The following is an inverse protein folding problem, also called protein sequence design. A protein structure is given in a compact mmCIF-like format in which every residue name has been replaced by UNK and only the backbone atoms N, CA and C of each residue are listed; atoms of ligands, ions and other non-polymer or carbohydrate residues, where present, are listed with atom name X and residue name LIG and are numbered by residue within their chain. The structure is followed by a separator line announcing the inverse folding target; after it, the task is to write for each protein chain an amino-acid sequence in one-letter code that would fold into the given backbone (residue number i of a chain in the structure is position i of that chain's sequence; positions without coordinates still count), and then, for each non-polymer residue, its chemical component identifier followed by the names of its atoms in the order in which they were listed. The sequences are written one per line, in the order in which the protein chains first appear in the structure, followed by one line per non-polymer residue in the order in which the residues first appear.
data_IF_696692736751
#
_entry.id   IF_696692736751
#
_cell.length_a   1.000
_cell.length_b   1.000
_cell.length_c   1.000
_cell.angle_alpha   90.00
_cell.angle_beta   90.00
_cell.angle_gamma   90.00
#
_symmetry.space_group_name_H-M   'P 1'
#
loop_
_entity.id
_entity.type
_entity.pdbx_description
1 polymer ?
#
# COMPACT_ATOMS: atom_id res chain seq x y z
N UNK A 1 -103.29 7.74 -12.39
CA UNK A 1 -101.97 6.46 -11.62
C UNK A 1 -100.58 7.54 -11.77
N UNK A 2 -100.18 6.70 -10.20
CA UNK A 2 -99.12 7.96 -9.94
C UNK A 2 -97.38 6.73 -10.26
N UNK A 3 -96.39 7.44 -10.52
CA UNK A 3 -95.14 7.24 -10.37
C UNK A 3 -94.56 6.25 -10.81
N UNK A 4 -93.46 6.28 -11.30
CA UNK A 4 -92.07 5.43 -10.83
C UNK A 4 -91.05 6.90 -11.71
N UNK A 5 -90.24 7.15 -10.60
CA UNK A 5 -89.23 7.65 -10.73
C UNK A 5 -87.31 7.09 -10.87
N UNK A 6 -86.82 7.61 -11.44
CA UNK A 6 -85.38 7.60 -11.35
C UNK A 6 -84.56 6.14 -11.79
N UNK A 7 -83.33 6.24 -12.08
CA UNK A 7 -82.11 7.08 -12.19
C UNK A 7 -81.55 6.93 -13.73
N UNK A 8 -81.10 8.63 -13.93
CA UNK A 8 -79.64 8.60 -15.05
C UNK A 8 -78.51 8.75 -14.28
N UNK A 9 -77.52 8.76 -14.39
CA UNK A 9 -75.89 8.59 -13.59
C UNK A 9 -75.25 9.48 -14.22
N UNK A 10 -75.27 10.88 -13.55
CA UNK A 10 -74.74 11.88 -14.03
C UNK A 10 -73.09 11.99 -13.92
N UNK A 11 -72.01 12.10 -14.67
CA UNK A 11 -70.72 11.76 -14.11
C UNK A 11 -70.65 13.15 -13.51
N UNK A 12 -70.20 13.36 -12.66
CA UNK A 12 -70.13 14.45 -12.03
C UNK A 12 -68.42 14.46 -11.52
N UNK A 13 -67.59 15.35 -12.22
CA UNK A 13 -66.00 16.05 -12.35
C UNK A 13 -65.87 16.46 -10.77
N UNK A 14 -65.21 15.23 -10.10
CA UNK A 14 -64.37 16.04 -8.63
C UNK A 14 -63.00 16.40 -9.13
N UNK A 15 -62.56 17.33 -9.62
CA UNK A 15 -61.37 18.02 -9.23
C UNK A 15 -61.17 18.22 -7.81
N UNK A 16 -60.84 16.75 -6.98
CA UNK A 16 -59.74 16.67 -5.89
C UNK A 16 -58.32 17.35 -6.57
N UNK A 17 -58.19 18.50 -6.05
CA UNK A 17 -57.06 18.87 -5.51
C UNK A 17 -56.03 18.11 -4.40
N UNK A 18 -55.15 17.11 -4.94
CA UNK A 18 -54.23 16.86 -4.15
C UNK A 18 -53.52 17.35 -3.89
N UNK A 19 -53.52 18.28 -2.91
CA UNK A 19 -52.02 18.84 -2.40
C UNK A 19 -51.03 18.00 -1.74
N UNK A 20 -50.47 17.47 -2.56
CA UNK A 20 -49.32 16.43 -2.47
C UNK A 20 -48.13 17.71 -1.59
N UNK A 21 -48.50 17.63 -0.20
CA UNK A 21 -47.63 17.83 0.67
C UNK A 21 -46.22 17.41 0.60
N UNK A 22 -45.44 18.38 -0.11
CA UNK A 22 -43.83 18.33 -0.30
C UNK A 22 -43.41 17.72 0.81
N UNK A 23 -43.60 16.49 1.25
CA UNK A 23 -42.75 15.80 2.03
C UNK A 23 -40.99 16.27 1.41
N UNK A 24 -40.40 17.07 1.80
CA UNK A 24 -39.30 18.09 1.79
C UNK A 24 -38.84 17.12 2.67
N UNK A 25 -38.04 16.07 2.27
CA UNK A 25 -37.27 15.11 3.41
C UNK A 25 -35.49 16.06 3.25
N UNK A 26 -35.65 16.68 4.63
CA UNK A 26 -35.18 17.36 5.12
C UNK A 26 -33.83 16.60 5.26
N UNK A 27 -32.87 17.25 4.50
CA UNK A 27 -31.82 15.93 4.07
C UNK A 27 -30.70 16.17 5.62
N UNK A 28 -30.53 15.39 6.43
CA UNK A 28 -29.85 15.61 7.59
C UNK A 28 -28.77 16.33 7.35
N UNK A 29 -28.46 17.52 8.50
CA UNK A 29 -27.46 18.14 7.98
C UNK A 29 -25.99 17.79 8.32
N UNK A 30 -25.34 17.79 7.35
CA UNK A 30 -23.96 17.38 7.25
C UNK A 30 -22.68 18.31 8.11
N UNK A 31 -22.01 17.82 8.48
CA UNK A 31 -20.95 18.79 8.93
C UNK A 31 -19.45 18.38 7.82
N UNK A 32 -18.73 19.37 8.03
CA UNK A 32 -17.34 18.52 7.01
C UNK A 32 -16.33 19.35 7.84
N UNK A 33 -14.78 18.41 7.84
CA UNK A 33 -13.55 18.62 8.14
C UNK A 33 -12.85 18.42 7.40
N UNK A 34 -11.28 19.59 6.89
CA UNK A 34 -10.07 19.38 6.17
C UNK A 34 -9.28 18.96 7.15
N UNK A 35 -8.66 17.51 6.52
CA UNK A 35 -7.64 16.95 6.71
C UNK A 35 -6.49 16.53 6.03
N UNK A 36 -5.19 16.74 6.50
CA UNK A 36 -4.32 16.05 5.98
C UNK A 36 -3.13 15.50 6.70
N UNK A 37 -3.28 13.98 5.91
CA UNK A 37 -2.45 12.45 6.62
C UNK A 37 -1.75 12.19 5.45
N UNK A 38 -0.92 13.03 4.51
CA UNK A 38 -0.49 12.24 3.56
C UNK A 38 -0.85 12.52 1.93
N UNK A 39 -0.50 11.27 1.27
CA UNK A 39 -1.21 11.01 -0.28
C UNK A 39 -2.60 10.81 -0.04
N UNK A 40 -3.48 11.89 -0.47
CA UNK A 40 -5.10 11.99 -0.60
C UNK A 40 -6.15 10.21 -0.49
N UNK A 41 -4.89 9.89 -1.60
CA UNK A 41 -5.71 8.71 -2.30
C UNK A 41 -6.23 7.73 -1.01
N UNK A 42 -5.13 7.21 -0.45
CA UNK A 42 -5.40 6.57 0.87
C UNK A 42 -6.31 6.91 1.91
N UNK A 43 -6.19 8.35 1.70
CA UNK A 43 -6.91 8.84 2.84
C UNK A 43 -8.29 8.76 2.83
N UNK A 44 -8.85 9.23 1.46
CA UNK A 44 -10.15 9.57 0.99
C UNK A 44 -10.54 7.72 1.26
N UNK A 45 -10.18 6.72 0.86
CA UNK A 45 -10.68 5.69 1.22
C UNK A 45 -10.67 5.65 2.72
N UNK A 46 -9.80 5.45 3.45
CA UNK A 46 -9.92 5.04 4.66
C UNK A 46 -11.03 6.14 5.77
N UNK A 47 -11.33 7.36 4.90
CA UNK A 47 -11.75 8.60 6.00
C UNK A 47 -13.22 7.80 5.13
N UNK A 48 -13.20 7.58 4.04
CA UNK A 48 -14.30 7.31 3.22
C UNK A 48 -15.54 5.81 4.01
N UNK A 49 -14.25 4.58 4.47
CA UNK A 49 -15.11 3.57 5.26
C UNK A 49 -15.53 4.27 6.93
N UNK A 50 -15.58 5.01 7.25
CA UNK A 50 -16.04 5.11 8.52
C UNK A 50 -17.85 5.29 8.27
N UNK A 51 -18.67 4.43 9.31
CA UNK A 51 -19.55 4.80 9.34
C UNK A 51 -20.20 5.89 9.65
N UNK A 52 -21.36 6.57 9.47
CA UNK A 52 -21.63 8.28 9.01
C UNK A 52 -21.32 8.94 8.29
N UNK A 53 -19.48 9.00 7.81
CA UNK A 53 -19.30 9.66 6.60
C UNK A 53 -20.06 9.67 5.40
N UNK A 54 -20.92 10.18 4.77
CA UNK A 54 -21.19 10.70 3.55
C UNK A 54 -20.49 11.18 2.62
N UNK A 55 -19.53 11.68 2.48
CA UNK A 55 -18.77 11.77 1.38
C UNK A 55 -17.33 12.25 1.67
N UNK A 56 -16.48 12.04 0.74
CA UNK A 56 -15.16 12.36 1.01
C UNK A 56 -14.48 13.09 -0.41
N UNK A 57 -13.78 14.14 -0.32
CA UNK A 57 -13.32 14.79 -1.57
C UNK A 57 -11.57 15.11 -1.17
N UNK A 58 -11.15 14.70 -1.83
CA UNK A 58 -9.63 15.21 -2.26
C UNK A 58 -9.54 16.47 -2.85
N UNK A 59 -8.44 17.28 -1.96
CA UNK A 59 -7.85 18.73 -2.22
C UNK A 59 -6.88 19.17 -1.99
N UNK A 60 -6.71 20.28 -1.71
CA UNK A 60 -5.18 21.20 -1.56
C UNK A 60 -5.75 22.20 -0.43
N UNK A 61 -5.02 22.00 0.55
CA UNK A 61 -5.20 23.50 1.36
C UNK A 61 -4.00 24.22 2.51
N UNK A 62 -4.06 25.16 2.99
CA UNK A 62 -3.28 25.43 4.00
C UNK A 62 -2.11 26.25 3.56
N UNK A 63 -2.08 26.16 2.24
CA UNK A 63 -0.99 27.19 1.45
C UNK A 63 -1.00 28.19 1.30
N UNK A 64 -0.20 28.91 0.50
CA UNK A 64 -0.23 30.37 0.31
C UNK A 64 -0.87 30.65 -1.03
N UNK A 65 -0.40 30.00 -2.18
CA UNK A 65 -0.68 29.59 -3.92
C UNK A 65 -2.67 29.91 -3.46
N UNK A 66 -3.13 30.94 -4.27
CA UNK A 66 -4.58 31.28 -4.68
C UNK A 66 -5.30 30.19 -5.38
N UNK A 67 -4.71 29.99 -6.09
CA UNK A 67 -4.96 28.06 -7.10
C UNK A 67 -3.80 27.28 -7.47
N UNK A 68 -4.08 26.33 -7.46
CA UNK A 68 -3.20 24.96 -7.70
C UNK A 68 -3.60 23.87 -7.87
N UNK A 69 -2.87 23.24 -9.40
CA UNK A 69 -3.75 21.51 -9.89
C UNK A 69 -2.09 20.75 -9.15
N UNK A 70 -2.44 19.70 -8.91
CA UNK A 70 -1.18 18.89 -8.73
C UNK A 70 0.13 19.01 -8.87
N UNK A 71 0.20 18.91 -10.48
CA UNK A 71 1.90 19.99 -10.63
C UNK A 71 2.57 21.07 -9.82
N UNK A 72 1.36 21.94 -10.15
CA UNK A 72 2.16 23.41 -9.29
C UNK A 72 2.24 22.82 -7.83
N UNK A 73 1.59 22.46 -6.70
CA UNK A 73 2.12 21.74 -5.68
C UNK A 73 3.27 21.08 -5.74
N UNK A 74 3.56 19.71 -6.51
CA UNK A 74 4.98 19.28 -7.04
C UNK A 74 5.69 20.29 -7.79
N UNK A 75 5.78 21.31 -7.98
CA UNK A 75 6.78 22.31 -8.29
C UNK A 75 7.31 23.04 -7.62
N UNK A 76 6.14 23.43 -6.83
CA UNK A 76 6.40 24.52 -5.80
C UNK A 76 6.86 23.77 -4.41
N UNK A 77 6.88 22.15 -4.02
CA UNK A 77 7.78 22.01 -3.00
C UNK A 77 9.00 21.81 -3.55
N UNK A 78 9.65 21.51 -4.67
CA UNK A 78 10.68 21.56 -5.36
C UNK A 78 11.45 23.21 -5.12
N UNK A 79 10.69 24.00 -5.27
CA UNK A 79 11.05 25.48 -5.15
C UNK A 79 11.27 26.00 -4.16
N UNK A 80 10.81 25.49 -3.34
CA UNK A 80 10.83 25.16 -1.14
C UNK A 80 12.22 24.55 -0.86
N UNK A 81 12.27 23.51 -1.70
CA UNK A 81 13.64 22.76 -0.83
C UNK A 81 15.25 23.23 -1.93
N UNK A 82 14.58 23.94 -3.08
CA UNK A 82 15.83 24.38 -3.70
C UNK A 82 16.14 26.09 -3.04
N UNK A 83 15.11 26.63 -2.23
CA UNK A 83 15.65 28.05 -1.71
C UNK A 83 14.64 28.95 -2.54
N UNK A 84 14.26 28.73 -3.35
CA UNK A 84 13.77 29.53 -4.70
C UNK A 84 12.31 30.50 -4.33
N UNK A 85 11.81 29.73 -3.28
CA UNK A 85 10.46 30.37 -2.63
C UNK A 85 10.80 30.15 -1.08
N UNK A 86 10.44 31.37 -0.34
CA UNK A 86 9.26 30.93 1.38
C UNK A 86 8.24 30.38 1.03
N UNK A 87 7.20 30.98 0.25
CA UNK A 87 5.70 30.97 0.17
C UNK A 87 5.26 29.45 0.47
N UNK A 88 4.11 29.11 1.05
CA UNK A 88 4.42 27.92 2.04
C UNK A 88 3.17 26.96 1.37
N UNK A 89 3.59 26.27 0.70
CA UNK A 89 3.07 25.26 -0.43
C UNK A 89 1.42 24.25 0.77
N UNK A 90 1.01 23.93 -0.54
CA UNK A 90 -0.51 23.49 -0.17
C UNK A 90 -0.81 22.06 0.14
N UNK A 91 -1.12 21.25 1.43
CA UNK A 91 -0.90 19.90 1.87
C UNK A 91 -1.82 19.14 0.95
N UNK A 92 -1.36 17.80 0.16
CA UNK A 92 -2.91 17.24 0.25
C UNK A 92 -3.88 17.18 1.62
N UNK A 93 -5.31 17.23 1.00
CA UNK A 93 -6.03 16.70 2.22
C UNK A 93 -7.44 16.28 1.69
N UNK A 94 -8.36 16.06 2.59
CA UNK A 94 -9.44 15.52 2.18
C UNK A 94 -10.54 16.35 2.91
N UNK A 95 -12.03 16.46 2.01
CA UNK A 95 -12.82 17.24 2.82
C UNK A 95 -13.64 15.91 3.21
N UNK A 96 -13.60 16.03 4.39
CA UNK A 96 -14.48 14.57 5.40
C UNK A 96 -15.68 15.18 5.74
N UNK A 97 -16.48 14.45 4.70
CA UNK A 97 -18.31 15.26 5.03
C UNK A 97 -19.23 13.98 5.52
N UNK A 98 -19.95 14.54 6.68
CA UNK A 98 -20.04 13.33 7.66
C UNK A 98 -21.72 13.49 7.93
N UNK A 99 -22.67 12.57 8.74
CA UNK A 99 -23.87 13.41 9.39
C UNK A 99 -23.17 13.08 11.03
N UNK A 100 -23.42 14.26 11.93
CA UNK A 100 -23.36 14.56 13.03
C UNK A 100 -24.05 13.74 13.63
N UNK A 101 -25.55 13.14 13.39
CA UNK A 101 -26.49 12.19 13.85
C UNK A 101 -26.00 10.69 13.81
N UNK A 102 -24.93 10.24 12.98
CA UNK A 102 -24.25 9.22 13.16
C UNK A 102 -22.88 8.80 13.28
N UNK A 103 -22.03 10.00 13.58
CA UNK A 103 -20.69 10.18 14.10
C UNK A 103 -20.31 10.94 14.51
N UNK A 104 -19.55 11.15 15.88
CA UNK A 104 -18.91 12.39 16.08
C UNK A 104 -17.82 12.93 15.38
N UNK A 105 -17.33 14.21 15.34
CA UNK A 105 -16.22 14.62 15.16
C UNK A 105 -15.36 14.37 15.84
N UNK A 106 -15.21 13.96 17.30
CA UNK A 106 -14.37 13.37 17.99
C UNK A 106 -13.96 11.92 17.40
N UNK A 107 -14.87 10.83 16.70
CA UNK A 107 -15.15 9.78 16.54
C UNK A 107 -14.29 10.00 15.24
N UNK A 108 -14.42 10.80 14.12
CA UNK A 108 -13.48 11.19 13.06
C UNK A 108 -12.27 11.20 12.80
N UNK A 109 -11.77 12.44 14.12
CA UNK A 109 -10.75 13.05 14.80
C UNK A 109 -9.56 11.63 15.38
N UNK A 110 -10.66 10.94 15.46
CA UNK A 110 -10.08 9.56 16.33
C UNK A 110 -9.48 8.25 15.46
N UNK A 111 -10.35 8.32 14.38
CA UNK A 111 -9.59 7.63 13.16
C UNK A 111 -8.87 8.35 12.10
N UNK A 112 -8.39 9.93 12.25
CA UNK A 112 -7.68 10.30 11.42
C UNK A 112 -5.91 9.95 12.58
N UNK A 113 -6.37 10.15 13.45
CA UNK A 113 -4.93 9.77 14.62
C UNK A 113 -4.66 8.51 14.40
N UNK A 114 -5.36 7.29 13.81
CA UNK A 114 -5.22 6.37 14.35
C UNK A 114 -4.33 5.79 13.10
N UNK A 115 -5.03 6.44 11.80
CA UNK A 115 -4.65 5.99 10.54
C UNK A 115 -3.46 6.62 9.73
N UNK A 116 -2.45 7.03 10.61
CA UNK A 116 -1.41 7.88 9.98
C UNK A 116 -0.37 7.76 10.72
N UNK A 117 0.87 8.55 10.40
CA UNK A 117 1.93 8.80 11.88
C UNK A 117 2.03 10.54 12.08
N UNK A 118 1.53 10.80 13.02
CA UNK A 118 1.58 12.40 12.97
C UNK A 118 2.78 13.25 13.49
N UNK A 119 3.52 12.10 13.97
CA UNK A 119 5.07 11.95 14.82
C UNK A 119 6.13 12.60 13.49
N UNK A 120 5.89 12.26 12.10
CA UNK A 120 6.72 11.96 11.30
C UNK A 120 7.17 13.41 10.59
N UNK A 121 6.44 14.41 10.71
CA UNK A 121 6.85 16.07 9.69
C UNK A 121 6.82 15.85 8.50
N UNK A 122 6.12 16.77 7.83
CA UNK A 122 6.34 16.82 6.36
C UNK A 122 6.58 15.71 5.27
N UNK A 123 6.21 14.25 5.90
CA UNK A 123 6.11 13.05 5.35
C UNK A 123 5.11 12.39 5.97
N UNK A 124 4.54 11.31 5.47
CA UNK A 124 3.85 10.23 5.52
C UNK A 124 4.34 9.19 5.01
N UNK A 125 5.13 7.96 5.53
CA UNK A 125 5.35 6.67 5.36
C UNK A 125 6.16 7.01 3.62
N UNK A 126 6.41 6.88 3.00
CA UNK A 126 7.48 7.41 1.41
C UNK A 126 7.18 8.33 0.87
N UNK A 127 6.08 9.11 1.37
CA UNK A 127 5.13 10.71 0.69
C UNK A 127 6.48 11.57 1.63
N UNK A 128 7.18 12.34 1.00
CA UNK A 128 7.80 13.66 1.62
C UNK A 128 7.93 14.64 0.88
N UNK A 129 7.52 15.46 1.77
CA UNK A 129 7.14 16.88 1.14
C UNK A 129 6.42 17.30 2.21
N UNK A 130 6.62 18.81 1.99
CA UNK A 130 5.84 19.53 2.99
C UNK A 130 3.98 19.40 3.02
N UNK A 131 3.87 18.80 1.35
CA UNK A 131 2.47 18.94 0.98
C UNK A 131 1.85 17.45 1.62
N UNK A 132 2.71 16.78 1.94
CA UNK A 132 1.97 15.56 2.50
C UNK A 132 2.15 15.75 4.12
N UNK A 133 2.37 16.93 4.74
CA UNK A 133 2.03 17.26 6.10
C UNK A 133 1.01 17.03 6.55
N UNK A 134 1.22 16.25 8.01
CA UNK A 134 -0.56 15.94 8.95
C UNK A 134 -1.15 17.55 9.34
N UNK A 135 -1.92 17.27 9.22
CA UNK A 135 -2.83 18.47 9.19
C UNK A 135 -4.43 18.44 9.89
N UNK A 136 -5.06 19.50 10.70
CA UNK A 136 -6.30 19.60 10.61
C UNK A 136 -6.95 21.14 10.65
N UNK A 137 -7.42 21.21 9.41
CA UNK A 137 -7.86 22.64 9.09
C UNK A 137 -9.41 22.86 9.54
N UNK A 138 -9.81 23.84 10.41
CA UNK A 138 -11.00 23.80 11.04
C UNK A 138 -10.97 25.54 10.66
N UNK A 139 -12.93 25.32 10.95
CA UNK A 139 -13.82 26.27 9.72
C UNK A 139 -14.38 27.23 11.01
N UNK A 140 -14.56 26.15 12.32
CA UNK A 140 -15.02 27.17 13.49
C UNK A 140 -14.12 26.75 14.47
N UNK A 141 -14.71 27.22 16.02
CA UNK A 141 -13.80 26.95 17.15
C UNK A 141 -13.86 26.04 17.83
N UNK A 142 -15.02 25.03 17.43
CA UNK A 142 -15.75 23.97 18.04
C UNK A 142 -15.11 22.52 17.28
N UNK A 143 -14.58 23.24 16.61
CA UNK A 143 -13.59 22.06 15.57
C UNK A 143 -12.27 21.84 16.12
N UNK A 144 -11.71 23.58 16.42
CA UNK A 144 -10.59 23.67 16.53
C UNK A 144 -10.35 23.07 18.21
N UNK A 145 -11.16 23.16 19.13
CA UNK A 145 -11.38 22.68 20.53
C UNK A 145 -11.01 20.99 20.43
N UNK A 146 -12.04 20.45 19.87
CA UNK A 146 -11.87 18.68 19.29
C UNK A 146 -10.39 19.04 19.03
N UNK A 147 -10.02 19.14 17.88
CA UNK A 147 -8.62 18.85 16.93
C UNK A 147 -7.64 18.95 18.43
N UNK A 148 -7.28 20.19 19.46
CA UNK A 148 -6.41 20.21 20.46
C UNK A 148 -6.97 19.14 21.54
N UNK A 149 -8.20 18.87 21.77
CA UNK A 149 -7.71 17.85 22.75
C UNK A 149 -8.04 16.55 22.42
N UNK A 150 -8.22 16.16 21.14
CA UNK A 150 -7.83 14.59 20.78
C UNK A 150 -6.22 14.28 20.54
N UNK A 151 -5.86 15.69 20.08
CA UNK A 151 -4.58 15.29 19.74
C UNK A 151 -3.59 15.04 21.34
N UNK A 152 -4.32 16.04 22.34
CA UNK A 152 -3.81 15.89 23.53
C UNK A 152 -3.70 14.13 24.32
N UNK A 153 -4.95 13.90 24.06
CA UNK A 153 -5.55 12.05 24.15
C UNK A 153 -4.77 11.52 23.74
N UNK A 154 -4.20 11.37 21.93
CA UNK A 154 -3.35 10.64 21.23
C UNK A 154 -1.95 10.90 21.58
N UNK A 155 -1.48 12.13 22.00
CA UNK A 155 -0.22 12.41 22.26
C UNK A 155 0.18 11.09 23.78
N UNK A 156 -0.61 11.52 24.56
CA UNK A 156 -0.46 10.68 25.78
C UNK A 156 -0.06 9.15 25.32
N UNK A 157 -0.84 8.60 24.65
CA UNK A 157 -1.00 6.89 23.61
C UNK A 157 0.35 6.70 22.96
N UNK A 158 0.87 7.96 22.28
CA UNK A 158 2.23 7.98 21.31
C UNK A 158 3.24 7.68 22.25
N UNK A 159 3.15 9.06 23.54
CA UNK A 159 4.74 8.75 24.79
C UNK A 159 4.18 7.02 25.18
N UNK A 160 3.08 6.63 25.06
CA UNK A 160 2.99 5.42 25.86
C UNK A 160 4.03 3.89 25.25
N UNK A 161 3.36 4.53 23.83
CA UNK A 161 4.20 3.50 23.07
C UNK A 161 5.38 3.87 21.83
N UNK A 162 5.86 4.86 22.91
CA UNK A 162 7.19 5.22 22.56
C UNK A 162 7.54 6.34 21.01
N UNK A 163 6.64 6.47 20.94
CA UNK A 163 6.33 7.30 19.57
C UNK A 163 6.70 9.07 19.58
N UNK A 164 7.50 10.06 19.03
CA UNK A 164 7.87 10.96 19.13
C UNK A 164 6.35 12.01 19.31
N UNK A 165 7.00 13.37 19.90
CA UNK A 165 5.87 14.52 19.33
C UNK A 165 4.78 14.68 18.15
N UNK A 166 3.53 14.72 18.13
CA UNK A 166 2.78 14.78 17.21
C UNK A 166 3.23 16.42 16.45
N UNK A 167 3.69 16.26 15.31
CA UNK A 167 3.72 17.35 14.27
C UNK A 167 2.83 18.15 13.88
N UNK A 168 1.26 17.17 14.25
CA UNK A 168 -0.10 17.76 13.46
C UNK A 168 -0.31 18.87 13.37
N UNK A 169 -0.32 20.20 12.68
CA UNK A 169 -0.41 21.37 12.47
C UNK A 169 -2.25 21.26 12.28
N UNK A 170 -3.12 22.58 13.56
CA UNK A 170 -4.27 22.77 13.88
C UNK A 170 -4.33 24.35 13.68
N UNK A 171 -5.22 24.25 12.30
CA UNK A 171 -4.96 26.07 11.62
C UNK A 171 -6.28 26.36 11.54
N UNK A 172 -6.94 27.44 11.31
CA UNK A 172 -8.23 27.35 10.81
C UNK A 172 -7.70 27.55 8.76
N UNK A 173 -8.72 26.77 8.64
CA UNK A 173 -8.79 27.21 7.09
C UNK A 173 -8.58 28.30 6.41
N UNK A 174 -8.08 28.43 5.22
CA UNK A 174 -8.05 29.88 5.01
C UNK A 174 -8.47 29.39 3.08
N UNK A 175 -7.92 28.60 2.78
CA UNK A 175 -8.60 28.00 1.16
C UNK A 175 -8.57 26.52 1.50
N UNK A 176 -9.14 26.08 0.31
CA UNK A 176 -9.65 24.91 -0.14
C UNK A 176 -10.00 24.43 -2.06
N UNK A 177 -8.57 23.72 -2.44
CA UNK A 177 -8.76 24.03 -3.72
C UNK A 177 -8.96 22.53 -4.17
N UNK A 178 -10.09 22.10 -5.03
CA UNK A 178 -10.54 20.53 -5.27
C UNK A 178 -9.47 20.40 -6.25
N UNK A 179 -9.23 19.00 -6.06
CA UNK A 179 -8.34 18.32 -6.61
C UNK A 179 -8.50 18.19 -7.92
N UNK A 180 -7.56 17.34 -8.80
CA UNK A 180 -8.62 17.11 -10.48
C UNK A 180 -9.30 15.77 -10.15
N UNK A 181 -10.27 15.45 -11.01
CA UNK A 181 -11.40 14.35 -11.32
C UNK A 181 -10.45 13.28 -11.18
N UNK A 182 -9.54 12.71 -11.83
CA UNK A 182 -8.51 11.69 -11.63
C UNK A 182 -7.71 11.37 -10.29
N UNK A 183 -8.01 12.62 -9.49
CA UNK A 183 -7.61 12.02 -7.64
C UNK A 183 -8.88 11.85 -6.85
N UNK A 184 -10.19 12.10 -7.58
CA UNK A 184 -10.88 11.76 -6.57
C UNK A 184 -11.36 10.24 -7.08
N UNK A 185 -11.76 9.69 -5.86
CA UNK A 185 -12.24 8.13 -5.68
C UNK A 185 -10.92 7.42 -6.22
N UNK A 186 -10.09 8.08 -6.09
CA UNK A 186 -8.58 7.01 -6.72
C UNK A 186 -8.74 5.82 -6.48
N UNK A 187 -8.46 5.46 -5.28
CA UNK A 187 -8.75 3.59 -5.45
C UNK A 187 -9.86 2.70 -5.51
N UNK A 188 -11.17 3.78 -5.57
CA UNK A 188 -12.56 3.04 -6.44
C UNK A 188 -12.11 2.81 -7.62
N UNK A 189 -11.68 3.96 -8.18
CA UNK A 189 -11.26 3.34 -9.73
C UNK A 189 -9.65 2.80 -9.98
N UNK A 190 -8.80 2.65 -9.09
CA UNK A 190 -7.87 1.76 -9.31
C UNK A 190 -7.23 0.94 -7.80
N UNK A 191 -8.66 0.00 -7.91
CA UNK A 191 -8.22 -1.34 -6.51
C UNK A 191 -6.96 -1.39 -6.15
N UNK A 192 -6.20 -1.94 -7.23
CA UNK A 192 -4.46 -1.98 -6.67
C UNK A 192 -3.61 -0.86 -6.96
N UNK A 193 -4.65 0.43 -6.88
CA UNK A 193 -3.36 1.72 -6.41
C UNK A 193 -2.70 2.03 -5.00
N UNK A 194 -2.10 2.99 -5.03
CA UNK A 194 -0.92 3.21 -4.46
C UNK A 194 -1.74 3.72 -2.81
N UNK A 195 -1.96 3.37 -1.57
CA UNK A 195 -2.41 2.99 -0.54
C UNK A 195 -1.07 2.88 0.73
N UNK A 196 -0.59 4.20 0.86
CA UNK A 196 0.72 4.18 2.05
C UNK A 196 -0.05 4.40 3.26
N UNK A 197 -1.06 4.26 3.65
CA UNK A 197 -1.65 4.78 4.94
C UNK A 197 -2.36 3.43 5.45
N UNK A 198 -1.37 3.14 6.61
CA UNK A 198 -2.07 1.78 7.47
C UNK A 198 -1.71 2.57 8.84
N UNK A 199 -1.44 3.42 9.13
CA UNK A 199 -1.44 3.81 10.56
C UNK A 199 -0.15 3.44 11.53
N UNK A 200 0.64 3.44 12.62
CA UNK A 200 1.17 3.18 13.34
C UNK A 200 0.96 1.76 14.16
N UNK A 201 -0.20 1.47 14.27
CA UNK A 201 -0.75 0.54 15.56
C UNK A 201 -1.54 0.79 16.64
N UNK A 202 -1.27 2.44 17.27
CA UNK A 202 -1.28 2.87 18.05
C UNK A 202 -3.11 2.95 18.00
N UNK A 203 -3.60 2.30 18.93
CA UNK A 203 -5.33 3.07 19.17
C UNK A 203 -5.26 4.66 19.71
N UNK A 204 -6.84 4.86 19.31
CA UNK A 204 -7.13 6.17 19.86
C UNK A 204 -7.76 5.33 21.33
N UNK A 205 -7.18 6.26 22.64
CA UNK A 205 -8.02 5.70 23.55
C UNK A 205 -9.90 5.94 24.19
N UNK A 206 -9.99 4.72 24.38
CA UNK A 206 -11.68 4.54 24.05
C UNK A 206 -11.84 5.62 25.54
N UNK A 207 -12.67 6.79 25.62
CA UNK A 207 -13.21 8.20 25.67
C UNK A 207 -13.65 7.29 27.34
N UNK A 208 -13.00 6.62 28.15
CA UNK A 208 -13.47 6.57 29.76
C UNK A 208 -13.98 8.08 30.07
N UNK A 209 -14.86 8.53 30.98
CA UNK A 209 -15.05 9.51 31.24
C UNK A 209 -14.23 10.32 31.90
N UNK A 210 -14.12 11.55 31.76
CA UNK A 210 -13.67 12.91 32.74
C UNK A 210 -12.20 13.15 33.66
N UNK A 211 -11.68 14.61 33.59
CA UNK A 211 -11.01 14.79 34.55
C UNK A 211 -9.51 14.84 34.26
N UNK A 212 -8.40 15.18 34.11
CA UNK A 212 -8.23 17.02 34.17
C UNK A 212 -7.30 18.01 33.92
N UNK A 213 -7.18 19.47 33.51
CA UNK A 213 -6.19 20.22 33.88
C UNK A 213 -4.57 19.54 33.22
N UNK A 214 -3.81 20.60 32.87
CA UNK A 214 -2.78 21.12 32.88
C UNK A 214 -1.26 20.63 32.79
N UNK A 215 -0.25 20.84 32.21
CA UNK A 215 0.74 22.24 32.10
C UNK A 215 1.30 22.65 30.85
N UNK A 216 1.53 23.34 29.75
CA UNK A 216 2.28 24.23 29.05
C UNK A 216 4.03 23.82 29.35
N UNK A 217 5.04 23.74 28.51
CA UNK A 217 6.45 24.68 29.00
C UNK A 217 6.76 24.11 27.25
N UNK A 218 7.64 24.94 26.66
CA UNK A 218 8.03 25.45 25.45
C UNK A 218 9.52 25.00 25.47
N UNK A 219 10.53 25.00 24.26
CA UNK A 219 11.38 25.32 24.03
C UNK A 219 11.89 24.09 22.80
N UNK A 220 12.13 24.69 21.19
CA UNK A 220 13.17 25.17 21.10
C UNK A 220 14.22 24.65 20.32
N UNK A 221 14.14 24.46 18.93
CA UNK A 221 15.00 24.39 17.90
C UNK A 221 16.68 23.87 17.85
N UNK A 222 17.43 22.86 16.87
CA UNK A 222 18.52 23.31 16.83
C UNK A 222 18.88 22.71 15.28
N UNK A 223 19.22 23.56 14.07
CA UNK A 223 19.67 23.15 12.55
C UNK A 223 20.86 23.05 12.07
N UNK A 224 21.26 22.30 10.92
CA UNK A 224 22.59 22.35 10.34
C UNK A 224 22.66 21.09 9.41
N UNK A 225 22.55 21.08 8.07
CA UNK A 225 22.92 21.54 7.22
C UNK A 225 24.20 20.94 6.80
N UNK A 226 24.98 20.62 5.58
CA UNK A 226 24.76 20.67 4.49
C UNK A 226 25.79 19.67 3.22
N UNK A 227 25.58 19.75 2.23
CA UNK A 227 26.51 19.72 1.15
C UNK A 227 26.51 18.57 -0.16
N UNK A 228 26.12 18.66 -1.30
CA UNK A 228 26.94 18.80 -2.67
C UNK A 228 27.69 17.24 -2.98
N UNK A 229 27.76 17.19 -4.49
CA UNK A 229 27.11 17.23 -5.89
C UNK A 229 28.08 16.60 -6.68
N UNK A 230 27.08 15.99 -8.19
CA UNK A 230 27.40 16.27 -9.31
C UNK A 230 27.19 15.55 -10.32
N UNK A 231 26.11 15.68 -11.32
CA UNK A 231 25.51 15.43 -12.50
C UNK A 231 26.21 14.91 -14.14
N UNK A 232 26.27 13.78 -13.95
CA UNK A 232 26.42 13.34 -15.81
C UNK A 232 25.10 12.63 -16.19
N UNK A 233 24.41 12.94 -17.59
CA UNK A 233 23.11 12.64 -18.56
C UNK A 233 23.70 11.61 -18.81
N UNK A 234 22.99 10.15 -18.11
CA UNK A 234 23.27 9.03 -18.67
C UNK A 234 22.33 8.48 -19.96
N UNK A 235 22.99 7.57 -20.86
CA UNK A 235 22.07 7.01 -21.57
C UNK A 235 21.15 6.41 -21.80
N UNK A 236 19.80 6.21 -22.81
CA UNK A 236 19.19 5.38 -22.23
C UNK A 236 19.61 3.65 -22.81
N UNK A 237 18.80 2.28 -22.51
CA UNK A 237 19.12 1.27 -22.47
C UNK A 237 19.01 1.08 -23.73
N UNK A 238 19.94 0.26 -24.79
CA UNK A 238 19.10 -0.50 -26.10
C UNK A 238 18.52 -1.65 -25.71
N UNK A 239 17.39 -1.90 -26.40
CA UNK A 239 16.38 -2.34 -26.22
C UNK A 239 17.39 -3.96 -27.01
N UNK A 240 18.04 -3.81 -27.81
CA UNK A 240 18.81 -4.94 -28.22
C UNK A 240 20.02 -5.56 -27.40
N UNK A 241 19.72 -4.99 -26.21
CA UNK A 241 20.63 -6.13 -25.38
C UNK A 241 20.08 -6.49 -24.20
N UNK A 242 18.70 -6.24 -24.36
CA UNK A 242 17.39 -7.02 -23.06
C UNK A 242 16.84 -8.04 -23.48
N UNK A 243 15.91 -8.22 -22.38
CA UNK A 243 15.19 -9.56 -23.20
C UNK A 243 14.30 -9.66 -23.67
N UNK A 244 13.29 -9.42 -24.33
CA UNK A 244 12.51 -9.02 -24.98
C UNK A 244 10.51 -9.66 -24.40
N UNK A 245 10.86 -10.65 -24.28
CA UNK A 245 10.30 -11.74 -23.38
C UNK A 245 9.51 -11.20 -22.17
N UNK A 246 10.78 -11.22 -21.28
CA UNK A 246 10.62 -10.35 -20.18
C UNK A 246 11.87 -10.17 -19.30
N UNK A 247 11.70 -8.82 -19.31
CA UNK A 247 13.05 -8.05 -18.41
C UNK A 247 12.56 -6.66 -17.57
N UNK A 248 13.08 -7.46 -16.09
CA UNK A 248 13.60 -6.10 -15.01
C UNK A 248 13.86 -5.00 -15.56
N UNK A 249 14.11 -3.43 -15.33
CA UNK A 249 14.79 -2.48 -15.51
C UNK A 249 14.11 -1.72 -14.06
N UNK A 250 15.55 -1.91 -13.53
CA UNK A 250 15.68 -0.75 -12.12
C UNK A 250 15.92 0.51 -12.84
N UNK A 251 15.25 1.64 -12.57
CA UNK A 251 15.62 3.15 -12.78
C UNK A 251 15.59 3.40 -11.00
N UNK A 252 16.75 4.00 -11.50
CA UNK A 252 17.88 4.63 -10.18
C UNK A 252 17.76 5.95 -10.33
N UNK A 253 18.51 6.86 -9.13
CA UNK A 253 18.68 8.25 -9.44
C UNK A 253 20.26 7.93 -8.88
N UNK A 254 21.22 9.42 -8.98
CA UNK A 254 21.75 9.73 -8.47
C UNK A 254 21.66 10.14 -7.19
N UNK A 255 22.87 9.51 -6.23
CA UNK A 255 22.95 10.01 -4.61
C UNK A 255 22.22 9.28 -3.97
N UNK A 256 21.43 8.43 -4.54
CA UNK A 256 19.47 7.25 -4.00
C UNK A 256 19.70 6.84 -3.24
N UNK A 257 20.00 6.90 -2.14
CA UNK A 257 19.87 5.83 -0.72
C UNK A 257 19.55 4.17 -0.47
N UNK A 258 18.29 4.75 -1.32
CA UNK A 258 17.16 3.52 -1.52
C UNK A 258 17.36 2.48 -2.39
N UNK A 259 18.22 3.21 -3.31
CA UNK A 259 19.11 2.21 -5.07
C UNK A 259 19.73 1.31 -4.25
N UNK A 260 20.83 2.33 -3.46
CA UNK A 260 22.24 1.53 -2.61
C UNK A 260 21.61 0.48 -2.02
N UNK A 261 20.43 0.57 -1.50
CA UNK A 261 19.64 0.03 -0.26
C UNK A 261 19.37 -1.11 -0.80
N UNK A 262 18.70 -1.02 -2.11
CA UNK A 262 17.75 -2.21 -3.12
C UNK A 262 19.28 -3.06 -4.00
N UNK A 263 20.11 -2.39 -3.66
CA UNK A 263 21.39 -3.25 -4.75
C UNK A 263 21.88 -4.48 -3.46
N UNK A 264 21.79 -3.43 -2.43
CA UNK A 264 22.71 -4.69 -1.60
C UNK A 264 22.15 -5.60 -0.84
N UNK A 265 20.66 -5.01 -0.77
CA UNK A 265 19.50 -6.46 -0.62
C UNK A 265 19.10 -7.51 -1.69
N UNK A 266 18.78 -7.32 -2.47
CA UNK A 266 18.30 -7.69 -3.30
C UNK A 266 18.96 -8.24 -4.66
N UNK A 267 19.68 -6.78 -5.21
CA UNK A 267 20.26 -7.24 -6.86
C UNK A 267 21.67 -7.96 -6.16
N UNK A 268 22.89 -7.72 -5.14
CA UNK A 268 23.93 -8.33 -5.08
C UNK A 268 23.87 -10.04 -4.74
N UNK A 269 22.28 -10.50 -4.32
CA UNK A 269 22.43 -12.46 -4.76
C UNK A 269 21.43 -12.55 -5.83
N UNK A 270 21.47 -11.47 -7.00
CA UNK A 270 20.54 -11.78 -7.64
C UNK A 270 20.69 -13.06 -8.59
N UNK A 271 19.81 -14.14 -8.25
CA UNK A 271 19.70 -15.51 -9.12
C UNK A 271 18.43 -15.95 -9.44
N UNK A 272 17.33 -14.64 -9.99
CA UNK A 272 16.18 -15.16 -10.53
C UNK A 272 16.33 -15.34 -12.05
N UNK A 273 15.98 -16.06 -12.86
CA UNK A 273 15.71 -16.39 -14.38
C UNK A 273 15.45 -15.11 -15.12
N UNK A 274 14.75 -14.06 -14.68
CA UNK A 274 14.12 -12.57 -14.95
C UNK A 274 15.43 -11.82 -14.70
N UNK A 275 15.79 -11.56 -16.20
CA UNK A 275 16.84 -10.18 -15.82
C UNK A 275 16.36 -9.28 -15.44
N UNK A 276 17.45 -8.30 -14.49
CA UNK A 276 17.03 -7.27 -14.17
C UNK A 276 18.44 -6.29 -14.99
N UNK A 277 18.20 -4.78 -15.63
CA UNK A 277 19.46 -4.36 -15.69
C UNK A 277 18.95 -3.19 -14.78
N UNK A 278 20.17 -1.73 -14.56
CA UNK A 278 20.31 -1.08 -13.67
C UNK A 278 20.31 0.31 -15.05
N UNK A 279 19.62 1.46 -14.79
CA UNK A 279 19.82 2.31 -15.28
C UNK A 279 19.94 3.88 -14.50
N UNK A 280 20.11 4.86 -14.83
CA UNK A 280 19.98 6.23 -13.96
C UNK A 280 19.62 7.24 -15.02
N UNK A 281 18.94 6.61 -16.65
CA UNK A 281 18.13 7.33 -17.33
C UNK A 281 16.83 6.83 -17.08
N UNK A 282 15.81 7.90 -16.87
CA UNK A 282 14.36 7.83 -16.68
C UNK A 282 13.86 7.38 -17.91
N UNK A 283 14.24 7.41 -19.30
CA UNK A 283 13.48 7.05 -20.21
C UNK A 283 13.29 5.57 -20.38
N UNK A 284 12.22 4.69 -21.19
CA UNK A 284 12.57 3.50 -20.83
C UNK A 284 13.49 3.31 -22.00
N UNK A 285 13.80 1.83 -21.88
CA UNK A 285 14.54 1.20 -23.46
C UNK A 285 14.14 1.47 -24.97
N UNK A 286 15.25 1.98 -25.37
CA UNK A 286 15.09 2.68 -27.02
C UNK A 286 13.87 2.09 -27.52
N UNK A 287 12.16 1.99 -28.17
CA UNK A 287 11.17 1.37 -28.91
C UNK A 287 10.44 0.65 -27.39
N UNK A 288 10.62 0.68 -26.21
CA UNK A 288 9.54 0.19 -25.49
C UNK A 288 8.51 1.64 -24.39
N UNK A 289 7.82 1.06 -23.85
CA UNK A 289 6.63 2.09 -23.60
C UNK A 289 6.58 1.88 -22.12
N UNK A 290 6.55 2.52 -21.33
CA UNK A 290 6.62 2.76 -19.95
C UNK A 290 4.84 3.65 -19.99
N UNK A 291 3.94 2.55 -18.99
CA UNK A 291 2.46 3.14 -19.04
C UNK A 291 2.45 3.82 -18.14
N UNK A 292 2.91 4.76 -17.31
CA UNK A 292 3.18 5.64 -16.60
C UNK A 292 4.40 6.45 -16.27
N UNK A 293 4.69 7.79 -16.26
CA UNK A 293 6.10 8.50 -16.43
C UNK A 293 6.75 7.81 -14.67
N UNK A 294 7.75 7.99 -14.43
CA UNK A 294 8.46 7.33 -13.74
C UNK A 294 8.69 8.74 -12.19
N UNK A 295 8.67 8.44 -11.12
CA UNK A 295 8.65 9.62 -10.30
C UNK A 295 9.24 9.70 -8.98
N UNK A 296 9.33 8.21 -8.81
CA UNK A 296 10.51 8.13 -7.09
C UNK A 296 11.96 6.67 -8.31
N UNK A 297 12.71 6.89 -7.33
CA UNK A 297 13.83 5.88 -7.52
C UNK A 297 14.05 5.04 -6.32
N UNK A 298 14.56 3.83 -6.18
CA UNK A 298 14.52 2.85 -7.48
C UNK A 298 13.18 2.89 -7.99
N UNK A 299 12.87 2.54 -9.46
CA UNK A 299 11.49 2.49 -9.78
C UNK A 299 11.88 1.20 -10.15
N UNK A 300 11.59 -0.30 -10.20
CA UNK A 300 11.85 -1.37 -10.86
C UNK A 300 10.67 -1.69 -11.15
N UNK A 301 10.75 -2.01 -12.94
CA UNK A 301 9.57 -2.50 -13.71
C UNK A 301 9.73 -3.31 -14.67
N UNK A 302 8.67 -4.25 -14.26
CA UNK A 302 8.31 -5.60 -15.34
C UNK A 302 8.08 -5.01 -16.12
N UNK A 303 8.66 -5.26 -17.88
CA UNK A 303 8.47 -5.38 -19.13
C UNK A 303 8.07 -6.61 -19.95
N UNK A 304 7.16 -7.02 -20.28
CA UNK A 304 6.87 -7.80 -21.31
C UNK A 304 6.85 -7.54 -22.71
N UNK A 305 7.43 -7.75 -23.92
CA UNK A 305 6.93 -7.73 -25.04
C UNK A 305 7.48 -5.78 -25.30
N UNK A 306 8.47 -5.59 -24.83
CA UNK A 306 8.75 -4.05 -24.91
C UNK A 306 7.53 -3.28 -24.07
N UNK A 307 6.23 -3.82 -23.60
CA UNK A 307 5.45 -3.16 -22.65
C UNK A 307 5.57 -2.99 -21.24
N UNK A 308 5.86 -2.31 -20.49
CA UNK A 308 5.13 -2.26 -19.60
C UNK A 308 4.19 -2.98 -18.85
N UNK A 309 4.36 -3.41 -17.77
CA UNK A 309 2.87 -4.66 -17.37
C UNK A 309 2.93 -4.82 -15.68
N UNK A 310 3.76 -4.14 -14.80
CA UNK A 310 4.03 -3.97 -13.73
C UNK A 310 5.25 -3.36 -13.38
N UNK A 311 4.56 -2.62 -11.86
CA UNK A 311 6.20 -1.45 -11.26
C UNK A 311 6.18 -1.98 -10.07
N UNK A 312 7.37 -1.58 -9.22
CA UNK A 312 7.37 -2.14 -7.80
C UNK A 312 8.21 -0.54 -7.55
N UNK A 313 7.52 0.37 -6.90
CA UNK A 313 8.18 1.89 -6.42
C UNK A 313 8.49 2.22 -5.53
N UNK A 314 9.52 2.42 -5.47
CA UNK A 314 10.74 2.79 -3.89
C UNK A 314 11.56 1.31 -3.37
N UNK A 315 12.31 1.50 -2.41
CA UNK A 315 12.38 0.33 -1.49
C UNK A 315 12.74 0.68 -0.37
N UNK A 316 12.38 0.07 0.77
CA UNK A 316 12.10 0.55 2.15
C UNK A 316 13.25 -0.45 3.02
N UNK A 317 13.40 -1.51 2.52
CA UNK A 317 14.53 -2.77 2.82
C UNK A 317 13.69 -3.68 2.98
N UNK A 318 12.76 -3.67 3.07
CA UNK A 318 11.82 -4.77 3.10
C UNK A 318 11.69 -5.92 2.12
N UNK A 319 12.64 -6.72 2.06
CA UNK A 319 13.05 -8.06 1.23
C UNK A 319 11.71 -8.76 0.72
N UNK A 320 10.94 -9.43 1.82
CA UNK A 320 9.93 -9.74 1.80
C UNK A 320 8.70 -9.27 0.68
N UNK A 321 8.63 -7.99 0.97
CA UNK A 321 7.65 -7.62 -0.39
C UNK A 321 7.99 -7.59 -1.71
N UNK A 322 8.99 -6.84 -1.63
CA UNK A 322 9.55 -6.70 -2.92
C UNK A 322 9.31 -8.62 -3.94
N UNK A 323 9.93 -9.32 -2.97
CA UNK A 323 10.30 -11.05 -3.29
C UNK A 323 8.53 -11.56 -3.62
N UNK A 324 7.83 -11.05 -2.77
CA UNK A 324 6.15 -11.06 -2.78
C UNK A 324 6.03 -10.74 -4.26
N UNK A 325 6.27 -9.34 -4.40
CA UNK A 325 5.36 -8.41 -5.67
C UNK A 325 5.92 -9.31 -7.32
N UNK A 326 7.00 -9.49 -7.13
CA UNK A 326 7.94 -10.28 -8.30
C UNK A 326 7.33 -11.69 -8.49
N UNK A 327 6.66 -12.53 -7.41
CA UNK A 327 6.18 -13.51 -7.53
C UNK A 327 5.16 -13.49 -7.49
N UNK A 328 3.97 -12.65 -7.28
CA UNK A 328 2.70 -12.37 -8.20
C UNK A 328 2.60 -12.19 -9.70
N UNK A 329 3.91 -11.61 -9.83
CA UNK A 329 3.98 -11.20 -11.69
C UNK A 329 4.61 -12.31 -12.24
N UNK A 330 5.73 -13.39 -11.48
CA UNK A 330 5.93 -14.22 -12.21
C UNK A 330 5.73 -15.73 -12.27
N UNK A 331 4.82 -15.91 -10.85
CA UNK A 331 3.98 -17.10 -10.95
C UNK A 331 2.73 -17.15 -11.58
N UNK A 332 2.19 -18.51 -11.94
CA UNK A 332 1.09 -18.41 -12.30
C UNK A 332 0.01 -18.58 -11.40
N UNK A 333 -1.33 -18.22 -11.42
CA UNK A 333 -2.55 -18.09 -10.35
C UNK A 333 -2.52 -19.54 -9.54
N UNK A 334 -2.42 -21.16 -10.08
CA UNK A 334 -1.91 -22.13 -9.22
C UNK A 334 -0.93 -22.15 -8.18
N UNK A 335 0.42 -21.81 -8.72
CA UNK A 335 1.58 -21.60 -8.13
C UNK A 335 1.40 -20.17 -7.04
N UNK A 336 0.43 -19.18 -7.05
CA UNK A 336 0.84 -18.65 -6.17
C UNK A 336 -0.29 -18.73 -5.19
N UNK A 337 -1.67 -19.36 -5.38
CA UNK A 337 -1.90 -20.64 -4.13
C UNK A 337 -1.27 -20.96 -3.37
N UNK A 338 -0.59 -21.75 -3.98
CA UNK A 338 0.20 -22.88 -3.27
C UNK A 338 1.40 -21.32 -2.33
N UNK A 339 2.01 -20.71 -3.37
CA UNK A 339 3.50 -20.26 -2.48
C UNK A 339 2.92 -19.22 -1.84
N UNK A 340 1.50 -18.46 -2.04
CA UNK A 340 1.08 -17.27 -0.88
C UNK A 340 -0.33 -17.35 0.24
N UNK A 341 -0.68 -18.70 -0.61
CA UNK A 341 -2.03 -18.80 0.64
C UNK A 341 -1.85 -20.66 1.32
N UNK A 342 -0.50 -21.02 1.01
CA UNK A 342 -0.68 -22.12 1.76
C UNK A 342 -1.18 -23.45 1.19
N UNK A 343 -1.42 -23.26 -0.29
CA UNK A 343 -2.29 -24.10 -1.11
C UNK A 343 -1.14 -25.52 -1.35
N UNK A 344 -1.91 -26.72 -1.57
CA UNK A 344 -0.87 -27.70 -1.68
C UNK A 344 -2.00 -28.46 -2.98
N UNK A 345 -0.50 -28.84 -4.34
CA UNK A 345 -0.91 -29.12 -5.12
C UNK A 345 -1.84 -30.61 -5.09
N UNK A 346 -2.53 -31.26 -5.94
CA UNK A 346 -2.75 -32.56 -5.68
C UNK A 346 -1.93 -33.31 -6.12
N UNK A 347 -1.85 -34.29 -5.64
CA UNK A 347 -0.93 -35.84 -5.59
C UNK A 347 -0.82 -35.78 -6.67
N UNK A 348 0.86 -36.32 -7.66
CA UNK A 348 1.26 -36.77 -8.45
C UNK A 348 0.86 -36.31 -9.75
N UNK A 349 0.93 -34.66 -9.55
CA UNK A 349 0.27 -34.06 -10.48
C UNK A 349 1.58 -32.87 -11.07
N UNK A 350 3.02 -32.53 -10.45
CA UNK A 350 4.33 -31.88 -10.50
C UNK A 350 4.91 -32.26 -11.67
N UNK A 351 5.28 -31.80 -12.19
CA UNK A 351 6.03 -31.30 -13.60
C UNK A 351 7.29 -32.01 -13.31
N UNK A 352 7.85 -31.85 -11.96
CA UNK A 352 9.18 -32.36 -11.71
C UNK A 352 9.23 -33.48 -10.56
N UNK A 353 8.21 -34.10 -10.00
CA UNK A 353 7.58 -34.95 -9.14
C UNK A 353 8.59 -36.74 -9.89
N UNK A 354 8.51 -36.59 -11.22
CA UNK A 354 9.82 -37.57 -11.58
C UNK A 354 10.92 -37.51 -12.17
N UNK A 355 11.62 -36.04 -11.61
CA UNK A 355 12.73 -35.60 -12.14
C UNK A 355 13.97 -35.93 -11.27
N UNK A 356 15.28 -36.69 -11.67
CA UNK A 356 15.56 -37.68 -11.46
C UNK A 356 17.58 -37.28 -11.81
N UNK A 357 17.20 -35.98 -13.03
CA UNK A 357 18.86 -36.04 -13.67
C UNK A 357 19.63 -34.60 -12.28
N UNK A 358 21.02 -34.66 -12.30
CA UNK A 358 21.79 -34.43 -11.38
C UNK A 358 21.69 -32.76 -11.79
N UNK A 359 21.27 -32.14 -10.59
CA UNK A 359 21.29 -30.67 -10.65
C UNK A 359 20.75 -30.29 -9.22
N UNK A 360 19.77 -28.93 -9.54
CA UNK A 360 19.53 -28.33 -8.28
C UNK A 360 17.96 -28.10 -8.16
N UNK A 361 17.12 -28.19 -6.97
CA UNK A 361 15.92 -27.11 -7.23
C UNK A 361 15.81 -26.36 -6.45
N UNK A 362 15.50 -25.15 -7.24
CA UNK A 362 15.48 -23.59 -7.21
C UNK A 362 14.42 -23.37 -6.89
N UNK A 363 13.95 -22.13 -6.20
CA UNK A 363 13.26 -20.96 -5.85
C UNK A 363 12.65 -20.48 -6.84
N UNK A 364 11.43 -20.52 -7.45
CA UNK A 364 10.98 -20.32 -8.71
C UNK A 364 11.03 -18.31 -8.90
N UNK A 365 11.38 -17.73 -8.06
CA UNK A 365 10.73 -16.71 -7.75
C UNK A 365 12.20 -15.69 -7.83
N UNK A 366 13.43 -16.49 -6.53
CA UNK A 366 14.28 -15.53 -6.30
C UNK A 366 15.54 -16.12 -6.87
N UNK A 367 15.46 -17.71 -7.64
CA UNK A 367 16.31 -18.61 -8.11
C UNK A 367 17.20 -19.30 -7.18
N UNK A 368 17.10 -18.85 -5.68
CA UNK A 368 18.19 -19.57 -5.03
C UNK A 368 17.99 -21.01 -4.45
N UNK A 369 18.62 -21.99 -4.37
CA UNK A 369 19.02 -23.07 -4.40
C UNK A 369 18.34 -23.98 -3.07
N UNK A 370 17.13 -24.51 -3.43
CA UNK A 370 16.67 -25.08 -1.83
C UNK A 370 17.30 -26.12 -1.56
N UNK A 371 17.12 -26.98 -2.75
CA UNK A 371 17.82 -29.01 -2.87
C UNK A 371 18.19 -29.40 -3.79
N UNK A 372 19.02 -30.19 -3.60
CA UNK A 372 20.28 -30.98 -4.52
C UNK A 372 19.08 -31.89 -5.29
N UNK A 373 19.50 -32.67 -6.22
CA UNK A 373 18.68 -33.55 -6.64
C UNK A 373 19.45 -34.63 -5.82
N UNK A 374 20.58 -34.84 -5.76
CA UNK A 374 21.09 -36.32 -4.63
C UNK A 374 20.28 -36.60 -3.43
N UNK A 375 19.78 -35.16 -2.85
CA UNK A 375 18.86 -35.71 -1.92
C UNK A 375 17.25 -35.68 -1.52
N UNK A 376 17.24 -35.60 -3.05
CA UNK A 376 15.57 -36.76 -3.82
C UNK A 376 15.74 -37.82 -3.55
N UNK A 377 14.33 -38.51 -3.23
CA UNK A 377 13.97 -39.55 -2.83
C UNK A 377 12.94 -40.20 -3.20
N UNK A 378 11.99 -41.50 -3.46
CA UNK A 378 10.76 -41.51 -3.97
C UNK A 378 9.86 -41.67 -2.80
N UNK A 379 9.15 -40.88 -2.03
CA UNK A 379 8.69 -41.48 -0.68
C UNK A 379 7.26 -41.73 -0.92
N UNK A 380 5.98 -42.12 -2.38
CA UNK A 380 5.42 -42.43 -2.68
C UNK A 380 4.11 -41.75 -2.41
N UNK A 381 4.48 -40.94 -1.52
CA UNK A 381 2.91 -39.53 -1.16
C UNK A 381 2.61 -38.78 -2.17
N UNK A 382 3.18 -38.87 -3.48
CA UNK A 382 3.18 -38.09 -4.86
C UNK A 382 3.48 -36.52 -4.81
N UNK A 383 4.44 -36.26 -3.80
CA UNK A 383 4.89 -34.70 -4.17
C UNK A 383 6.69 -35.26 -3.80
N UNK A 384 7.30 -34.38 -4.43
CA UNK A 384 8.63 -34.45 -4.56
C UNK A 384 8.91 -34.40 -3.29
N UNK A 385 9.96 -35.46 -2.64
CA UNK A 385 10.61 -35.55 -1.23
C UNK A 385 11.97 -35.25 -1.13
N UNK A 386 12.82 -35.02 -0.22
CA UNK A 386 14.21 -34.43 -0.28
C UNK A 386 14.20 -35.00 1.31
N UNK A 387 15.24 -35.44 1.45
CA UNK A 387 15.81 -35.60 2.92
C UNK A 387 17.36 -34.82 3.38
N UNK A 388 16.99 -33.53 2.66
CA UNK A 388 18.50 -32.61 3.31
C UNK A 388 18.30 -31.43 2.68
N UNK A 389 17.58 -30.08 2.98
CA UNK A 389 17.70 -29.13 2.52
C UNK A 389 19.45 -27.99 2.42
N UNK A 390 19.32 -26.94 1.30
CA UNK A 390 20.48 -26.74 1.48
C UNK A 390 20.60 -25.59 2.44
N UNK A 391 21.71 -25.58 3.39
CA UNK A 391 22.20 -24.75 4.66
C UNK A 391 21.09 -23.58 4.30
N UNK A 392 20.67 -23.34 5.39
CA UNK A 392 19.66 -21.60 5.27
C UNK A 392 18.90 -21.62 4.38
N UNK A 393 18.57 -22.41 3.40
CA UNK A 393 17.59 -22.13 2.12
C UNK A 393 16.24 -22.25 2.81
N UNK A 394 16.11 -22.54 4.03
CA UNK A 394 14.07 -23.09 4.03
C UNK A 394 14.51 -22.04 6.05
N UNK A 395 12.93 -22.13 6.20
CA UNK A 395 12.68 -21.78 8.07
C UNK A 395 11.42 -22.59 7.57
N UNK A 396 11.77 -22.87 9.44
CA UNK A 396 10.49 -23.76 9.64
C UNK A 396 9.62 -22.81 10.40
N UNK A 397 8.27 -23.54 10.02
CA UNK A 397 6.85 -22.54 11.41
C UNK A 397 5.73 -24.08 11.60
N UNK A 398 5.80 -23.34 12.97
CA UNK A 398 4.39 -24.28 13.54
C UNK A 398 2.96 -24.21 12.19
N UNK A 399 2.66 -24.99 12.04
CA UNK A 399 0.83 -25.50 11.24
C UNK A 399 0.13 -26.26 12.01
N UNK A 400 -0.71 -25.29 12.64
CA UNK A 400 -1.59 -26.32 13.27
C UNK A 400 -3.10 -26.29 12.60
N UNK A 401 -3.41 -25.66 11.23
CA UNK A 401 -4.33 -25.88 10.40
C UNK A 401 -5.25 -27.11 10.41
N UNK A 402 -6.35 -27.49 9.34
CA UNK A 402 -6.57 -28.86 9.20
C UNK A 402 -6.67 -29.55 10.72
N UNK A 403 -6.76 -29.35 11.83
CA UNK A 403 -6.72 -29.75 13.19
C UNK A 403 -5.33 -31.03 13.44
N UNK A 404 -4.37 -30.66 12.86
CA UNK A 404 -3.72 -31.66 12.44
C UNK A 404 -2.09 -30.54 12.90
N UNK A 405 -0.97 -30.82 13.79
CA UNK A 405 0.45 -30.35 13.95
C UNK A 405 1.08 -30.77 13.20
N UNK A 406 1.60 -29.85 12.11
CA UNK A 406 2.76 -30.29 11.24
C UNK A 406 3.98 -29.10 11.23
N UNK A 407 4.87 -29.09 10.70
CA UNK A 407 6.07 -28.22 10.84
C UNK A 407 5.91 -27.39 8.78
N UNK A 408 5.75 -26.37 8.60
CA UNK A 408 5.36 -25.48 7.40
C UNK A 408 7.08 -25.58 7.03
N UNK A 409 7.19 -25.71 5.50
CA UNK A 409 8.87 -25.31 5.04
C UNK A 409 8.22 -24.27 4.38
N UNK A 410 9.42 -23.23 4.54
CA UNK A 410 9.11 -21.83 3.70
C UNK A 410 10.42 -21.65 3.25
N UNK A 411 10.42 -20.87 1.83
CA UNK A 411 11.86 -20.47 1.28
C UNK A 411 12.24 -19.31 2.32
N UNK A 412 13.35 -19.39 2.43
CA UNK A 412 14.05 -18.77 3.46
C UNK A 412 14.72 -16.93 2.37
N UNK A 413 14.90 -17.43 0.73
CA UNK A 413 14.86 -16.15 0.04
C UNK A 413 13.93 -15.34 -0.20
N UNK A 414 12.87 -16.33 -0.26
CA UNK A 414 11.34 -15.32 -0.99
C UNK A 414 10.33 -15.40 0.41
N UNK A 415 10.21 -16.58 0.94
CA UNK A 415 9.19 -16.88 2.11
C UNK A 415 7.65 -17.08 1.30
N UNK A 416 7.95 -17.79 0.02
CA UNK A 416 6.64 -18.62 0.12
C UNK A 416 7.01 -20.13 0.72
N UNK A 417 5.04 -20.53 0.48
CA UNK A 417 4.93 -21.76 1.15
C UNK A 417 5.41 -22.29 0.25
N UNK A 418 6.35 -23.79 0.82
CA UNK A 418 7.02 -25.19 0.21
C UNK A 418 5.79 -25.94 0.22
N UNK A 419 5.86 -26.58 1.63
CA UNK A 419 5.35 -27.67 1.93
C UNK A 419 5.85 -28.26 3.06
N UNK A 420 5.62 -29.41 3.52
CA UNK A 420 5.90 -29.30 5.20
C UNK A 420 7.00 -30.55 5.36
N UNK A 421 7.46 -30.41 6.47
CA UNK A 421 8.72 -31.69 7.07
C UNK A 421 7.80 -32.62 8.07
N UNK A 422 8.17 -33.47 8.01
CA UNK A 422 7.95 -34.79 8.71
C UNK A 422 9.38 -35.85 9.05
N UNK A 423 8.98 -36.35 10.21
CA UNK A 423 9.92 -37.53 10.66
C UNK A 423 9.85 -38.71 10.47
N UNK A 424 9.59 -39.28 9.18
CA UNK A 424 9.50 -40.80 8.07
C UNK A 424 10.42 -40.81 7.14
N UNK A 425 11.16 -39.49 6.80
CA UNK A 425 12.61 -40.45 6.05
C UNK A 425 13.69 -41.00 6.10
N UNK A 426 14.44 -41.45 5.46
CA UNK A 426 15.40 -42.07 5.24
C UNK A 426 16.25 -41.60 6.15
N UNK A 427 17.53 -42.71 6.80
CA UNK A 427 18.52 -42.40 7.65
C UNK A 427 19.46 -41.68 6.57
N UNK A 428 20.50 -40.35 7.25
CA UNK A 428 20.34 -40.12 8.55
C UNK A 428 19.58 -39.94 9.36
N UNK A 429 19.01 -38.69 8.13
CA UNK A 429 18.12 -37.62 8.81
C UNK A 429 16.80 -38.08 10.00
N UNK A 430 16.42 -38.71 8.97
CA UNK A 430 15.08 -39.60 8.96
C UNK A 430 13.67 -38.10 8.87
N UNK A 431 14.15 -36.96 8.11
CA UNK A 431 13.35 -35.81 7.66
C UNK A 431 12.91 -36.62 6.21
N UNK A 432 11.83 -35.90 6.14
CA UNK A 432 11.22 -35.71 5.04
C UNK A 432 10.44 -34.37 4.83
N UNK A 433 10.99 -33.69 3.74
CA UNK A 433 10.66 -32.31 2.87
C UNK A 433 9.62 -33.14 2.10
N UNK A 434 8.26 -32.73 2.45
CA UNK A 434 7.31 -33.02 1.37
C UNK A 434 7.18 -31.85 0.26
N UNK A 435 7.52 -31.51 -0.52
CA UNK A 435 7.26 -30.07 -1.18
C UNK A 435 6.69 -30.15 -2.37
N UNK A 436 6.19 -29.51 -2.46
CA UNK A 436 5.02 -28.79 -3.71
C UNK A 436 5.92 -28.66 -4.71
N UNK A 437 5.79 -29.26 -5.68
CA UNK A 437 6.70 -29.58 -7.30
C UNK A 437 6.25 -28.08 -8.16
N UNK A 438 5.23 -27.77 -8.09
CA UNK A 438 4.84 -26.48 -8.76
C UNK A 438 5.67 -25.21 -8.12
N UNK A 439 6.19 -25.29 -6.61
CA UNK A 439 6.47 -23.94 -6.45
C UNK A 439 8.35 -24.56 -6.58
N UNK A 440 8.70 -25.24 -7.15
CA UNK A 440 10.41 -25.65 -7.34
C UNK A 440 10.58 -25.39 -8.86
N UNK A 441 11.95 -24.55 -8.83
CA UNK A 441 11.75 -25.33 -10.24
C UNK A 441 13.53 -26.33 -10.48
N UNK A 442 13.45 -26.92 -11.57
CA UNK A 442 14.59 -27.64 -11.33
C UNK A 442 15.62 -27.06 -12.64
N UNK A 443 17.03 -26.74 -12.52
CA UNK A 443 17.69 -26.69 -13.19
C UNK A 443 19.33 -27.91 -13.08
N UNK A 444 19.17 -28.03 -14.37
CA UNK A 444 20.44 -29.21 -14.45
C UNK A 444 21.73 -28.60 -14.19
N UNK A 445 22.62 -30.03 -13.78
CA UNK A 445 24.01 -29.38 -13.79
C UNK A 445 23.97 -29.26 -14.71
N UNK A 446 25.36 -28.68 -15.44
CA UNK A 446 26.15 -27.87 -16.83
C UNK A 446 27.00 -29.28 -17.75
#
# INVERSE_FOLDING_TARGET
MKAAIAMAAGLSVIMGAYAMEKITTLRPATEYIVLGMGCFWGVEKRMGEIPGVVDVESGYAGGDLPSAGYQDILSHERALRTGKTTARNHAEVVKVIFNPAEVTLETVLAKFWENHNPTQGDRQGNDVGSNYRSAIYYHDANQKAAGLATQAVYQKALNAAGYGRITTEILPLKNYITAEEYHQNYLKKNSDGYCGLGGIGVKYPDSAKKVGQAETSSISSGTSADSATSNTIAQPLKSGDLNLTRQLVAFEAEHCEFCERFEKDIMSSWQAEVPIARTLNSSPPSGWTLEKPLFAAPTIVLFKNGKEVARYTGYNGEKSNFWKWLGFQLLSPEQQKIAFKQGTEPPFTASNLDEKRPGRFVDPVTGATLFYSNTKFDSGTGWPSFFDPVEGAITLHEDNSHGMRRIEVRSASSGIHLGHLFNDGPPPSHKRYCINGNVLKFVADR
#
